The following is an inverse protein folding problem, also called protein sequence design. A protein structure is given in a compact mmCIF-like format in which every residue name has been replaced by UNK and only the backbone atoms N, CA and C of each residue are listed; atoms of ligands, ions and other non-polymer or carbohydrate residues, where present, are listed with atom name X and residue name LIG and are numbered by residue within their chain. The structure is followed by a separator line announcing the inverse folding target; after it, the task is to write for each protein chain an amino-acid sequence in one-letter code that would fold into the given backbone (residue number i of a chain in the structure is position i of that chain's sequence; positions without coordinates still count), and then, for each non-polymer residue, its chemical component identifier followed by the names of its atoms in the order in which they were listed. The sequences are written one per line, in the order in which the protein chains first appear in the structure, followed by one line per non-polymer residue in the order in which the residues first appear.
data_IF_779186557175
#
_entry.id   IF_779186557175
#
_cell.length_a   1.000
_cell.length_b   1.000
_cell.length_c   1.000
_cell.angle_alpha   90.00
_cell.angle_beta   90.00
_cell.angle_gamma   90.00
#
_symmetry.space_group_name_H-M   'P 1'
#
loop_
_entity.id
_entity.type
_entity.pdbx_description
1 polymer ?
#
# COMPACT_ATOMS: atom_id res chain seq x y z
N UNK A 1 -5.10 18.02 24.04
CA UNK A 1 -5.64 16.55 24.79
C UNK A 1 -6.43 16.00 23.30
N UNK A 2 -6.29 15.16 23.16
CA UNK A 2 -6.65 13.97 22.19
C UNK A 2 -7.28 14.45 20.49
N UNK A 3 -6.21 14.65 19.73
CA UNK A 3 -6.66 15.06 18.29
C UNK A 3 -6.80 13.51 17.85
N UNK A 4 -7.98 12.98 17.54
CA UNK A 4 -8.38 11.24 17.03
C UNK A 4 -8.15 11.70 15.66
N UNK A 5 -7.25 11.28 14.86
CA UNK A 5 -7.13 11.05 13.52
C UNK A 5 -8.35 10.07 13.05
N UNK A 6 -9.47 10.91 12.64
CA UNK A 6 -9.91 9.59 11.41
C UNK A 6 -9.15 9.73 10.43
N UNK A 7 -8.50 8.08 10.34
CA UNK A 7 -8.59 7.89 8.95
C UNK A 7 -9.65 8.02 8.07
N UNK A 8 -9.92 9.00 6.90
CA UNK A 8 -11.13 9.15 6.33
C UNK A 8 -10.90 7.94 4.66
N UNK A 9 -10.75 6.76 5.38
CA UNK A 9 -10.80 6.27 3.99
C UNK A 9 -12.27 6.63 3.15
N UNK A 10 -11.84 7.69 2.01
CA UNK A 10 -12.68 7.33 1.13
C UNK A 10 -13.05 6.09 0.72
N UNK A 11 -13.98 5.57 1.06
CA UNK A 11 -14.34 4.50 0.07
C UNK A 11 -15.49 4.81 -1.20
N UNK A 12 -14.69 4.40 -2.30
CA UNK A 12 -15.34 4.48 -3.61
C UNK A 12 -16.87 4.50 -3.71
N UNK A 13 -17.98 4.97 -3.17
CA UNK A 13 -19.05 4.47 -3.28
C UNK A 13 -19.22 2.80 -2.25
N UNK A 14 -20.17 2.07 -2.59
CA UNK A 14 -20.91 0.72 -2.03
C UNK A 14 -21.18 -0.25 -3.58
N UNK A 15 -20.99 -1.48 -3.06
CA UNK A 15 -21.49 -2.06 -4.09
C UNK A 15 -22.35 -3.40 -3.49
N UNK A 16 -23.18 -3.88 -4.01
CA UNK A 16 -24.34 -5.08 -3.71
C UNK A 16 -23.59 -6.45 -4.28
N UNK A 17 -24.05 -7.75 -3.03
CA UNK A 17 -23.10 -8.34 -3.11
C UNK A 17 -24.62 -9.36 -2.49
N UNK A 18 -24.46 -10.58 -3.49
CA UNK A 18 -25.80 -11.63 -3.18
C UNK A 18 -24.94 -12.38 -2.04
N UNK A 19 -25.54 -12.60 -0.69
CA UNK A 19 -25.59 -13.73 0.14
C UNK A 19 -25.62 -15.04 -0.08
N UNK A 20 -24.98 -15.84 0.03
CA UNK A 20 -25.12 -17.02 -0.36
C UNK A 20 -25.66 -17.59 1.10
N UNK A 21 -26.14 -18.77 0.67
CA UNK A 21 -26.43 -20.02 1.94
C UNK A 21 -25.48 -20.32 3.05
N UNK A 22 -25.55 -20.23 3.56
CA UNK A 22 -24.79 -20.28 4.65
C UNK A 22 -23.41 -19.50 4.79
N UNK A 23 -23.62 -18.34 4.33
CA UNK A 23 -22.54 -17.27 4.24
C UNK A 23 -22.58 -16.78 5.65
N UNK A 24 -21.42 -16.57 6.47
CA UNK A 24 -21.56 -15.35 7.61
C UNK A 24 -20.96 -14.34 7.12
N UNK A 25 -21.36 -13.19 7.81
CA UNK A 25 -20.41 -11.56 7.56
C UNK A 25 -19.03 -11.78 7.95
N UNK A 26 -18.41 -12.59 8.42
CA UNK A 26 -16.92 -12.59 8.50
C UNK A 26 -16.53 -13.75 7.25
N UNK A 27 -17.36 -14.47 6.80
CA UNK A 27 -17.09 -14.50 5.38
C UNK A 27 -16.93 -14.05 4.28
N UNK A 28 -17.96 -13.09 4.12
CA UNK A 28 -18.21 -11.88 3.34
C UNK A 28 -17.23 -10.95 3.28
N UNK A 29 -16.97 -10.60 4.98
CA UNK A 29 -15.48 -9.59 4.84
C UNK A 29 -14.20 -10.09 4.54
N UNK A 30 -14.21 -11.50 4.84
CA UNK A 30 -12.70 -12.20 3.94
C UNK A 30 -12.88 -12.10 2.17
N UNK A 31 -14.10 -12.37 2.09
CA UNK A 31 -13.86 -12.41 0.00
C UNK A 31 -14.15 -11.55 -0.11
N UNK A 32 -14.84 -10.49 0.31
CA UNK A 32 -14.75 -8.87 -0.49
C UNK A 32 -13.83 -7.55 0.19
N UNK A 33 -13.22 -8.10 1.47
CA UNK A 33 -12.64 -6.85 2.52
C UNK A 33 -11.57 -7.30 2.37
N UNK A 34 -10.72 -8.68 2.31
CA UNK A 34 -9.58 -9.03 2.25
C UNK A 34 -9.22 -9.89 4.07
N UNK A 35 -10.16 -9.46 4.73
CA UNK A 35 -9.96 -9.73 6.38
C UNK A 35 -11.47 -9.97 6.90
N UNK A 36 -11.64 -10.74 7.39
CA UNK A 36 -12.36 -11.65 8.26
C UNK A 36 -12.51 -10.61 9.71
N UNK A 37 -12.05 -9.61 9.67
CA UNK A 37 -11.91 -8.61 11.47
C UNK A 37 -12.55 -8.06 10.50
N UNK A 38 -12.96 -7.48 9.41
CA UNK A 38 -13.94 -6.09 8.88
C UNK A 38 -15.22 -6.45 9.03
N UNK A 39 -15.77 -7.79 9.66
CA UNK A 39 -17.39 -7.86 9.56
C UNK A 39 -17.83 -6.85 10.32
N UNK A 40 -17.41 -6.47 11.39
CA UNK A 40 -18.11 -5.21 11.88
C UNK A 40 -18.54 -4.22 11.18
N UNK A 41 -17.47 -3.48 10.11
CA UNK A 41 -17.94 -2.60 9.29
C UNK A 41 -19.26 -2.94 8.58
N UNK A 42 -19.07 -4.23 7.89
CA UNK A 42 -20.27 -4.44 6.92
C UNK A 42 -21.46 -4.47 7.87
N UNK A 43 -21.47 -4.88 9.50
CA UNK A 43 -22.71 -4.79 9.83
C UNK A 43 -23.56 -3.41 10.23
N UNK A 44 -22.17 -2.06 10.69
CA UNK A 44 -22.55 -0.87 10.31
C UNK A 44 -23.10 -0.48 9.22
N UNK A 45 -22.53 -0.96 8.31
CA UNK A 45 -23.15 -0.02 6.63
C UNK A 45 -24.28 -0.34 6.35
N UNK A 46 -25.12 -1.43 6.95
CA UNK A 46 -26.34 -2.50 6.62
C UNK A 46 -26.95 -1.98 7.64
N UNK A 47 -26.94 -1.44 9.34
CA UNK A 47 -27.60 -1.15 10.13
C UNK A 47 -28.38 -2.22 10.46
N UNK A 48 -27.17 -3.66 10.51
CA UNK A 48 -27.78 -4.86 11.11
C UNK A 48 -27.51 -4.70 12.20
N UNK A 49 -28.52 -6.11 13.32
CA UNK A 49 -28.80 -6.63 13.99
C UNK A 49 -28.56 -8.24 14.17
N UNK A 50 -27.43 -8.66 15.33
CA UNK A 50 -27.85 -10.12 15.56
C UNK A 50 -29.28 -11.04 15.48
N UNK A 51 -29.40 -11.62 14.38
CA UNK A 51 -28.70 -12.91 14.16
C UNK A 51 -27.85 -12.11 12.79
N UNK A 52 -27.56 -11.17 12.25
CA UNK A 52 -27.57 -10.70 11.32
C UNK A 52 -27.86 -11.04 9.78
N UNK A 53 -27.60 -12.63 9.71
CA UNK A 53 -28.03 -12.87 8.47
C UNK A 53 -28.89 -14.25 8.84
N UNK A 54 -30.11 -14.88 8.08
CA UNK A 54 -30.87 -15.69 8.78
C UNK A 54 -31.62 -16.34 7.44
N UNK A 55 -31.68 -17.46 7.83
CA UNK A 55 -33.09 -18.43 6.50
C UNK A 55 -34.22 -18.52 7.24
N UNK A 56 -34.65 -17.55 8.31
CA UNK A 56 -35.97 -17.48 8.71
C UNK A 56 -36.46 -16.83 8.36
N UNK A 57 -37.90 -16.46 7.35
CA UNK A 57 -38.46 -15.06 6.49
C UNK A 57 -38.90 -14.17 8.10
N UNK A 58 -39.63 -15.28 8.91
CA UNK A 58 -40.31 -14.55 10.04
C UNK A 58 -39.13 -13.65 10.72
N UNK A 59 -37.60 -13.78 11.19
CA UNK A 59 -36.76 -13.23 11.73
C UNK A 59 -36.11 -12.01 10.91
N UNK A 60 -36.50 -12.16 9.90
CA UNK A 60 -36.06 -10.92 8.30
C UNK A 60 -37.20 -9.95 8.77
N UNK A 61 -38.19 -10.38 8.77
CA UNK A 61 -39.70 -9.57 9.24
C UNK A 61 -39.61 -8.73 10.18
N UNK A 62 -39.34 -9.70 11.56
CA UNK A 62 -39.58 -8.95 12.86
C UNK A 62 -38.44 -8.42 13.32
N UNK A 63 -37.10 -8.46 12.09
CA UNK A 63 -35.89 -6.99 12.43
C UNK A 63 -36.27 -6.32 11.55
N UNK A 64 -37.49 -5.50 10.71
CA UNK A 64 -37.92 -4.79 10.04
C UNK A 64 -36.70 -4.36 8.67
N UNK A 65 -36.17 -5.45 8.74
CA UNK A 65 -35.07 -4.88 7.53
C UNK A 65 -33.16 -5.72 8.23
N UNK A 66 -32.94 -5.19 9.45
CA UNK A 66 -31.76 -5.00 10.08
C UNK A 66 -31.31 -6.74 10.67
N UNK A 67 -32.11 -7.86 9.88
CA UNK A 67 -31.51 -8.61 9.76
C UNK A 67 -31.60 -9.35 7.65
N UNK A 68 -30.74 -9.87 7.26
CA UNK A 68 -30.74 -10.33 5.73
C UNK A 68 -31.37 -11.85 5.32
N UNK A 69 -31.50 -11.93 4.86
CA UNK A 69 -31.98 -13.30 3.97
C UNK A 69 -30.99 -13.92 3.39
N UNK A 70 -30.52 -15.58 3.52
CA UNK A 70 -29.68 -15.76 2.18
C UNK A 70 -30.68 -15.68 1.23
N UNK A 71 -29.64 -15.12 0.12
CA UNK A 71 -30.06 -14.88 -1.17
C UNK A 71 -30.46 -13.55 -1.60
N UNK A 72 -30.83 -12.59 -0.44
CA UNK A 72 -30.13 -11.31 -0.60
C UNK A 72 -28.87 -10.74 -0.82
N UNK A 73 -29.28 -9.20 -0.89
CA UNK A 73 -28.34 -8.17 -1.51
C UNK A 73 -27.65 -7.75 -0.23
N UNK A 74 -26.33 -7.87 0.71
CA UNK A 74 -25.58 -6.84 1.05
C UNK A 74 -24.61 -5.70 0.16
N UNK A 75 -24.96 -4.77 1.00
CA UNK A 75 -24.01 -3.38 0.55
C UNK A 75 -22.79 -3.54 1.40
N UNK A 76 -21.49 -3.83 0.54
CA UNK A 76 -19.93 -3.62 1.14
C UNK A 76 -19.37 -2.50 0.55
N UNK A 77 -18.43 -2.31 1.02
CA UNK A 77 -17.59 -0.97 1.12
C UNK A 77 -17.22 -1.19 -0.76
N UNK A 78 -17.32 -0.88 -1.89
CA UNK A 78 -16.51 -1.18 -3.14
C UNK A 78 -15.04 -1.37 -2.71
N UNK A 79 -14.36 -2.61 -2.92
CA UNK A 79 -13.05 -2.22 -3.33
C UNK A 79 -12.68 -0.54 -3.71
N UNK A 80 -12.08 0.40 -2.73
CA UNK A 80 -11.57 1.80 -4.29
C UNK A 80 -11.22 1.40 -4.77
N UNK A 81 -12.01 1.68 -6.34
CA UNK A 81 -11.47 1.30 -7.40
C UNK A 81 -10.03 1.48 -7.90
N UNK A 82 -9.26 0.63 -7.98
CA UNK A 82 -7.67 0.58 -7.36
C UNK A 82 -7.80 1.85 -8.39
N UNK A 83 -7.08 3.18 -8.12
CA UNK A 83 -7.02 4.01 -8.84
C UNK A 83 -5.87 3.67 -9.57
N UNK A 84 -6.24 4.06 -10.82
CA UNK A 84 -5.55 3.58 -11.75
C UNK A 84 -4.47 4.63 -11.89
N UNK A 85 -3.25 4.28 -11.89
CA UNK A 85 -1.49 5.43 -11.68
C UNK A 85 -2.06 6.65 -13.09
N UNK A 86 -2.59 6.01 -13.80
CA UNK A 86 -2.92 6.73 -14.96
C UNK A 86 -4.46 7.50 -15.00
N UNK A 87 -5.39 7.28 -14.40
CA UNK A 87 -6.16 8.21 -13.68
C UNK A 87 -6.03 9.42 -12.99
N UNK A 88 -5.41 8.57 -11.50
CA UNK A 88 -5.14 9.99 -10.71
C UNK A 88 -3.89 9.53 -10.06
N UNK A 89 -2.89 10.12 -10.54
CA UNK A 89 -1.18 9.62 -10.33
C UNK A 89 -1.14 10.28 -8.42
N UNK A 90 -1.77 11.19 -8.33
CA UNK A 90 -1.58 12.01 -6.68
C UNK A 90 -2.69 11.02 -6.04
N UNK A 91 -3.78 10.33 -5.97
CA UNK A 91 -4.02 9.51 -5.08
C UNK A 91 -3.36 8.28 -5.19
N UNK A 92 -2.68 7.84 -6.19
CA UNK A 92 -2.04 5.82 -6.17
C UNK A 92 -0.60 6.69 -5.15
N UNK A 93 0.05 8.07 -5.65
CA UNK A 93 1.33 7.93 -4.99
C UNK A 93 1.97 8.66 -3.92
N UNK A 94 0.62 9.40 -3.67
CA UNK A 94 0.36 10.61 -2.69
C UNK A 94 1.53 11.64 -2.59
N UNK A 95 1.42 12.40 -1.50
CA UNK A 95 2.20 13.83 -1.29
C UNK A 95 2.78 13.77 -0.28
N UNK A 96 4.39 13.97 -0.01
CA UNK A 96 5.09 14.16 0.92
C UNK A 96 5.76 15.85 0.52
N UNK A 97 6.39 15.49 1.64
CA UNK A 97 7.71 17.01 1.68
C UNK A 97 8.55 16.81 0.53
N UNK A 98 8.92 17.88 -0.16
CA UNK A 98 9.78 18.29 -0.83
C UNK A 98 11.23 17.96 -0.40
N UNK A 99 12.43 17.16 -0.66
CA UNK A 99 13.40 17.05 -0.57
C UNK A 99 14.24 17.32 -1.28
N UNK A 100 15.47 18.79 -0.86
CA UNK A 100 16.56 18.64 -1.92
C UNK A 100 17.61 18.78 -1.19
N UNK A 101 18.47 17.46 -1.54
CA UNK A 101 19.58 17.32 -0.61
C UNK A 101 19.30 17.08 0.79
N UNK A 102 18.23 16.24 0.62
CA UNK A 102 18.30 16.23 2.18
C UNK A 102 17.96 17.20 2.99
N UNK A 103 17.25 18.22 2.38
CA UNK A 103 16.32 19.92 3.14
C UNK A 103 15.40 19.74 2.69
N UNK A 104 13.80 20.30 3.58
CA UNK A 104 13.26 20.61 3.57
C UNK A 104 13.12 21.80 2.57
N UNK A 105 12.69 22.30 1.47
CA UNK A 105 12.25 23.54 0.68
C UNK A 105 11.31 24.21 1.63
N UNK A 106 11.28 25.87 0.81
CA UNK A 106 9.99 26.51 0.49
C UNK A 106 9.97 27.11 -0.38
N UNK A 107 8.77 27.20 -0.04
CA UNK A 107 7.99 27.67 -1.54
C UNK A 107 6.96 28.53 -0.95
N UNK A 108 6.73 29.89 -1.59
CA UNK A 108 5.31 30.68 -1.07
C UNK A 108 5.40 30.85 0.23
N UNK A 109 6.11 30.56 1.15
CA UNK A 109 6.39 30.84 2.65
C UNK A 109 6.12 29.75 3.56
N UNK A 110 5.50 28.54 2.88
CA UNK A 110 5.09 27.73 3.38
C UNK A 110 6.51 26.16 2.62
N UNK A 111 6.22 24.46 3.63
CA UNK A 111 6.75 23.69 3.11
C UNK A 111 6.96 23.37 1.59
N UNK A 112 7.82 23.06 0.47
CA UNK A 112 7.66 22.69 -0.90
C UNK A 112 7.22 21.12 -0.66
N UNK A 113 6.14 21.33 -1.06
CA UNK A 113 5.34 19.39 -1.53
C UNK A 113 5.63 18.74 -3.04
N UNK A 114 6.19 17.22 -2.95
CA UNK A 114 6.21 16.53 -4.19
C UNK A 114 4.68 15.34 -4.19
N UNK A 115 3.66 15.23 -5.23
CA UNK A 115 2.96 14.62 -5.29
C UNK A 115 3.35 13.69 -6.14
N UNK A 116 2.84 12.46 -6.47
CA UNK A 116 2.56 11.70 -7.66
C UNK A 116 3.84 11.07 -7.58
N UNK A 117 4.01 10.84 -8.80
CA UNK A 117 5.49 9.87 -9.74
C UNK A 117 6.40 10.12 -8.56
N UNK A 118 6.88 11.51 -8.83
CA UNK A 118 8.02 12.17 -8.29
C UNK A 118 8.22 11.75 -7.27
N UNK A 119 6.84 11.46 -5.88
CA UNK A 119 6.64 11.49 -4.36
C UNK A 119 7.34 9.96 -4.40
N UNK A 120 6.67 8.95 -5.47
CA UNK A 120 6.86 7.62 -5.48
C UNK A 120 8.32 7.22 -5.44
N UNK A 121 9.30 7.73 -6.66
CA UNK A 121 10.54 7.89 -6.77
C UNK A 121 11.29 8.69 -5.74
N UNK A 122 10.86 9.82 -5.47
CA UNK A 122 11.96 9.97 -3.78
C UNK A 122 11.88 9.04 -2.72
N UNK A 123 10.40 8.71 -2.39
CA UNK A 123 10.15 7.59 -1.06
C UNK A 123 10.83 6.04 -1.54
N UNK A 124 11.13 5.83 -2.86
CA UNK A 124 12.05 4.31 -3.06
C UNK A 124 13.37 4.73 -2.67
N UNK A 125 13.81 5.82 -3.74
CA UNK A 125 15.00 6.14 -3.01
C UNK A 125 15.90 6.25 -1.54
N UNK A 126 14.96 7.14 -0.96
CA UNK A 126 15.18 6.99 0.57
C UNK A 126 15.25 5.74 1.25
N UNK A 127 14.02 4.77 0.76
CA UNK A 127 14.18 3.38 1.61
C UNK A 127 15.62 2.64 0.80
N UNK A 128 16.11 3.26 0.10
CA UNK A 128 17.49 2.46 -0.68
C UNK A 128 18.61 3.16 0.17
N UNK A 129 18.38 4.55 0.57
CA UNK A 129 19.61 5.63 0.95
C UNK A 129 19.62 4.81 2.68
N UNK A 130 18.49 4.31 3.51
CA UNK A 130 18.53 3.72 4.96
C UNK A 130 19.01 2.66 5.05
N UNK A 131 19.51 1.78 6.33
CA UNK A 131 20.29 0.53 6.41
C UNK A 131 19.15 -0.23 6.90
N UNK A 132 19.30 -1.09 6.92
CA UNK A 132 18.10 -2.42 7.04
C UNK A 132 18.45 -2.08 8.48
N UNK A 133 17.23 -1.91 8.91
CA UNK A 133 17.72 -2.03 10.80
C UNK A 133 17.80 -0.76 11.40
N UNK A 134 17.99 0.59 10.95
CA UNK A 134 18.37 1.60 11.08
C UNK A 134 17.69 2.69 11.70
N UNK A 135 16.07 1.86 11.68
CA UNK A 135 14.60 2.69 12.39
C UNK A 135 14.78 1.96 13.26
N UNK A 136 14.52 2.11 14.67
CA UNK A 136 14.21 1.18 16.15
C UNK A 136 12.85 1.22 15.75
N UNK A 137 11.53 1.77 15.47
CA UNK A 137 10.50 1.76 15.53
C UNK A 137 9.94 1.23 13.72
N UNK A 138 11.08 0.43 13.23
CA UNK A 138 10.50 0.33 11.75
C UNK A 138 11.72 -0.75 11.02
N UNK A 139 12.31 -1.85 11.82
CA UNK A 139 13.74 -2.67 11.58
C UNK A 139 13.14 -3.11 9.81
N UNK A 140 11.82 -3.32 9.59
CA UNK A 140 11.92 -3.89 8.51
C UNK A 140 12.25 -2.92 7.17
N UNK A 141 12.23 -1.72 7.55
CA UNK A 141 12.58 -0.27 6.32
C UNK A 141 13.85 -0.62 6.38
N UNK A 142 14.01 -0.09 4.84
CA UNK A 142 15.50 0.12 4.58
C UNK A 142 15.66 -1.29 3.43
N UNK A 143 17.07 -0.77 3.32
CA UNK A 143 18.01 -2.00 2.32
C UNK A 143 19.34 -2.00 2.70
N UNK A 144 20.13 -3.18 2.53
CA UNK A 144 21.13 -4.14 3.13
C UNK A 144 22.13 -3.86 2.74
N UNK A 145 22.03 -3.41 1.72
CA UNK A 145 23.16 -2.69 0.49
C UNK A 145 23.97 -2.53 0.80
N UNK A 146 23.81 -1.33 2.04
CA UNK A 146 25.46 -0.83 2.55
C UNK A 146 25.98 -1.97 2.99
N UNK A 147 25.83 -2.69 3.84
CA UNK A 147 26.64 -4.14 4.22
C UNK A 147 27.43 -5.36 3.00
N UNK A 148 26.64 -5.17 2.10
CA UNK A 148 27.46 -5.60 1.11
C UNK A 148 28.58 -4.63 0.02
N UNK A 149 28.16 -3.67 0.16
CA UNK A 149 29.53 -2.53 -0.34
C UNK A 149 30.50 -2.55 0.82
N UNK A 150 31.99 -2.57 0.07
CA UNK A 150 33.36 -3.01 0.85
C UNK A 150 33.96 -4.67 1.01
N UNK A 151 32.88 -5.43 0.74
CA UNK A 151 33.02 -7.04 0.35
C UNK A 151 33.76 -6.75 -1.23
N UNK A 152 34.51 -8.12 -0.70
CA UNK A 152 35.49 -8.09 -2.29
C UNK A 152 34.36 -8.14 -3.58
N UNK A 153 34.97 -7.44 -4.64
CA UNK A 153 34.48 -6.87 -5.77
C UNK A 153 34.16 -7.72 -6.62
N UNK A 154 32.97 -8.70 -6.58
CA UNK A 154 33.00 -9.86 -7.67
C UNK A 154 31.17 -9.94 -7.97
N UNK A 155 31.39 -11.12 -8.97
CA UNK A 155 30.21 -11.25 -9.79
C UNK A 155 28.92 -11.68 -8.52
N UNK A 156 29.55 -12.02 -7.73
CA UNK A 156 28.41 -12.57 -6.27
C UNK A 156 28.29 -11.57 -5.76
N UNK A 157 29.10 -10.74 -5.50
CA UNK A 157 28.26 -9.51 -4.64
C UNK A 157 27.54 -8.29 -5.19
N UNK A 158 27.95 -8.06 -6.27
CA UNK A 158 26.86 -7.52 -7.62
C UNK A 158 25.59 -8.08 -7.40
N UNK A 159 25.85 -9.85 -7.65
CA UNK A 159 24.24 -10.46 -7.36
C UNK A 159 23.52 -10.23 -6.60
N UNK A 160 24.05 -10.18 -4.88
CA UNK A 160 23.20 -10.43 -3.53
C UNK A 160 22.94 -8.53 -3.39
N UNK A 161 23.94 -7.56 -4.03
CA UNK A 161 23.41 -6.45 -3.46
C UNK A 161 21.95 -6.13 -4.47
N UNK A 162 21.79 -6.34 -5.88
CA UNK A 162 20.73 -6.50 -6.58
C UNK A 162 19.92 -7.40 -6.22
N UNK A 163 20.20 -8.42 -5.32
CA UNK A 163 18.87 -9.13 -4.53
C UNK A 163 18.44 -8.45 -3.18
N UNK A 164 19.71 -8.14 -2.93
CA UNK A 164 18.96 -7.08 -1.67
C UNK A 164 18.36 -5.69 -1.94
N UNK A 165 18.65 -5.32 -2.78
CA UNK A 165 17.89 -3.46 -3.63
C UNK A 165 16.14 -4.33 -3.84
N UNK A 166 16.28 -5.21 -4.60
CA UNK A 166 14.71 -6.00 -5.45
C UNK A 166 13.88 -5.92 -3.85
N UNK A 167 14.37 -6.56 -3.11
CA UNK A 167 13.79 -7.58 -1.50
C UNK A 167 13.36 -6.01 -1.03
N UNK A 168 13.90 -5.06 -0.83
CA UNK A 168 13.61 -3.18 -0.45
C UNK A 168 12.84 -2.83 -1.33
N UNK A 169 12.87 -2.86 -2.59
CA UNK A 169 11.55 -2.48 -3.71
C UNK A 169 10.27 -2.87 -3.37
N UNK A 170 10.78 -4.40 -3.40
CA UNK A 170 9.55 -5.30 -3.20
C UNK A 170 8.17 -5.50 -1.91
N UNK A 171 9.07 -4.58 -0.92
CA UNK A 171 8.18 -4.83 0.31
C UNK A 171 7.39 -3.18 0.32
N UNK A 172 7.85 -2.21 -0.87
CA UNK A 172 6.68 -0.82 -0.81
C UNK A 172 5.05 -1.37 -1.45
N UNK A 173 4.12 -1.24 -0.67
CA UNK A 173 3.28 -1.98 -1.08
C UNK A 173 2.58 -1.30 -2.55
N UNK A 174 3.17 -0.17 -3.34
CA UNK A 174 3.10 0.55 -4.54
C UNK A 174 4.04 -0.28 -5.59
N UNK A 175 4.70 -1.02 -4.95
CA UNK A 175 5.59 -1.59 -5.78
C UNK A 175 4.79 -2.91 -6.70
N UNK A 176 4.35 -3.18 -8.00
CA UNK A 176 3.83 -3.89 -8.63
C UNK A 176 4.81 -5.07 -9.08
N UNK A 177 5.83 -4.39 -9.86
CA UNK A 177 6.87 -5.46 -10.28
C UNK A 177 8.19 -4.70 -10.20
N UNK A 178 9.71 -5.70 -9.44
CA UNK A 178 10.71 -4.96 -9.93
C UNK A 178 11.63 -5.73 -11.47
N UNK A 179 12.06 -4.60 -12.10
CA UNK A 179 12.90 -5.60 -13.34
C UNK A 179 13.92 -5.38 -13.37
N UNK A 180 14.78 -4.82 -14.01
CA UNK A 180 16.06 -5.13 -13.98
C UNK A 180 17.03 -3.72 -12.58
N UNK A 181 17.89 -4.51 -11.89
CA UNK A 181 18.77 -4.21 -11.08
C UNK A 181 20.21 -4.08 -11.28
N UNK A 182 20.83 -2.97 -11.41
CA UNK A 182 22.00 -2.87 -11.61
C UNK A 182 22.93 -2.02 -10.35
N UNK A 183 23.56 -2.66 -9.40
CA UNK A 183 24.30 -1.80 -8.39
C UNK A 183 25.84 -2.00 -9.38
N UNK A 184 26.54 -1.04 -8.98
CA UNK A 184 27.88 -0.82 -10.05
C UNK A 184 28.29 -0.20 -8.71
N UNK A 185 30.26 -0.61 -8.58
CA UNK A 185 31.00 0.32 -7.88
C UNK A 185 32.02 1.25 -8.75
N UNK A 186 31.45 2.52 -8.21
CA UNK A 186 32.19 3.56 -8.75
C UNK A 186 32.85 4.41 -7.12
N UNK A 187 34.28 4.03 -7.75
CA UNK A 187 35.18 4.43 -6.67
C UNK A 187 34.51 4.25 -4.98
N UNK A 188 34.01 5.31 -4.26
CA UNK A 188 33.05 5.15 -2.45
C UNK A 188 31.91 5.19 -2.84
N UNK A 189 31.59 5.10 -3.73
CA UNK A 189 29.96 5.38 -4.33
C UNK A 189 29.16 4.00 -4.61
N UNK A 190 28.47 3.83 -4.66
CA UNK A 190 27.61 2.25 -5.22
C UNK A 190 26.53 2.91 -5.76
N UNK A 191 26.50 3.42 -6.93
CA UNK A 191 24.87 3.58 -7.45
C UNK A 191 24.20 2.81 -7.78
N UNK A 192 23.10 3.15 -7.90
CA UNK A 192 21.53 1.66 -7.34
C UNK A 192 21.13 2.25 -8.96
N UNK A 193 21.03 1.19 -10.03
CA UNK A 193 19.59 1.90 -11.46
C UNK A 193 18.83 0.66 -10.78
N UNK A 194 17.83 0.84 -10.85
CA UNK A 194 16.24 0.12 -10.68
C UNK A 194 14.98 0.25 -11.50
N UNK A 195 14.49 -0.48 -12.52
CA UNK A 195 13.51 -0.38 -13.00
C UNK A 195 12.43 -0.87 -12.81
N UNK A 196 11.61 -0.05 -11.75
CA UNK A 196 9.97 -0.93 -11.61
C UNK A 196 8.82 -0.25 -12.08
N UNK A 197 8.09 -1.24 -11.99
CA UNK A 197 7.00 -1.10 -12.88
C UNK A 197 5.31 -0.83 -11.13
N UNK A 198 4.87 0.47 -11.11
CA UNK A 198 3.89 0.72 -10.13
C UNK A 198 2.87 0.24 -10.45
N UNK A 199 1.79 -0.30 -9.27
CA UNK A 199 0.50 -0.68 -9.41
C UNK A 199 -0.07 0.37 -9.92
N UNK A 200 -0.84 -0.23 -11.14
CA UNK A 200 -1.51 0.89 -11.75
C UNK A 200 -1.32 1.53 -13.07
N UNK A 201 -0.47 1.18 -13.58
CA UNK A 201 0.52 1.75 -14.71
C UNK A 201 1.52 0.95 -15.06
N UNK A 202 1.03 0.89 -16.14
CA UNK A 202 2.37 -0.29 -17.31
C UNK A 202 3.34 0.24 -17.61
N UNK A 203 4.19 1.65 -16.95
CA UNK A 203 5.27 2.50 -17.27
C UNK A 203 5.98 1.94 -16.31
N UNK A 204 7.13 1.68 -16.85
CA UNK A 204 8.20 1.25 -16.21
C UNK A 204 9.43 2.65 -15.68
N UNK A 205 9.51 2.50 -14.46
CA UNK A 205 10.49 4.02 -14.09
C UNK A 205 11.45 3.37 -13.31
N UNK A 206 12.67 4.31 -14.26
CA UNK A 206 13.84 3.94 -13.45
C UNK A 206 14.20 4.99 -11.99
N UNK A 207 14.69 4.25 -10.59
CA UNK A 207 14.79 4.28 -9.94
C UNK A 207 16.61 5.15 -9.75
N UNK A 208 17.16 5.79 -9.96
CA UNK A 208 18.59 5.76 -9.28
C UNK A 208 18.26 6.49 -7.85
N UNK A 209 19.53 5.80 -7.24
CA UNK A 209 19.83 6.40 -6.04
C UNK A 209 21.75 5.52 -5.27
N UNK A 210 21.99 6.08 -4.37
CA UNK A 210 23.14 6.28 -3.67
C UNK A 210 23.54 5.38 -2.09
N UNK A 211 24.19 4.45 -2.06
CA UNK A 211 24.55 3.88 -0.98
C UNK A 211 26.05 3.85 -0.49
#
# INVERSE_FOLDING_TARGET
MSGSYSTTRYAAGWRFVAIRHGDTLQALALRHLGSASRWADLASLNDLVPPYLSGDPAEVTASGGRVLAYGASIRVFAASATADAQTDPEEVFLTDLALVAGRLTVENGDYGTVSGMENFKASLARRLSIELGELPFHPSYGCAVRSIIGSVNGPTGAALAGRAVRRALLQDPRVQEVGRVVVSAAGHRAPIEASVTPIGSAAVTTISAEA
#
